data_IF_329166750253
#
_entry.id   IF_329166750253
#
_cell.length_a   1.000
_cell.length_b   1.000
_cell.length_c   1.000
_cell.angle_alpha   90.00
_cell.angle_beta   90.00
_cell.angle_gamma   90.00
#
_symmetry.space_group_name_H-M   'P 1'
#
loop_
_entity.id
_entity.type
_entity.pdbx_description
1 polymer ?
#
# COMPACT_ATOMS: atom_id res chain seq x y z
N UNK A 1 7.58 -3.07 -12.19
CA UNK A 1 7.16 -4.30 -11.33
C UNK A 1 5.84 -4.33 -12.05
N UNK A 2 5.35 -5.40 -12.37
CA UNK A 2 3.73 -5.80 -12.81
C UNK A 2 3.28 -6.97 -12.98
N UNK A 3 1.94 -6.37 -11.62
CA UNK A 3 1.37 -7.28 -11.93
C UNK A 3 0.49 -8.53 -12.81
N UNK A 4 0.55 -9.08 -12.63
CA UNK A 4 -0.16 -10.43 -13.33
C UNK A 4 -1.33 -11.08 -13.01
N UNK A 5 -2.87 -11.54 -13.27
CA UNK A 5 -3.62 -11.86 -12.87
C UNK A 5 -3.95 -13.27 -14.22
N UNK A 6 -3.69 -14.16 -13.16
CA UNK A 6 -3.85 -15.54 -13.85
C UNK A 6 -5.18 -16.34 -13.00
N UNK A 7 -6.07 -16.75 -13.90
CA UNK A 7 -7.25 -17.70 -13.53
C UNK A 7 -7.97 -18.47 -14.21
N UNK A 8 -8.15 -19.27 -13.16
CA UNK A 8 -9.43 -20.58 -14.38
C UNK A 8 -10.39 -21.10 -13.47
N UNK A 9 -11.17 -22.10 -13.63
CA UNK A 9 -12.13 -22.44 -13.54
C UNK A 9 -11.87 -23.79 -12.22
N UNK A 10 -10.79 -24.07 -12.31
CA UNK A 10 -9.79 -25.45 -11.44
C UNK A 10 -8.30 -25.15 -11.11
N UNK A 11 -7.86 -25.71 -10.23
CA UNK A 11 -6.36 -25.49 -9.96
C UNK A 11 -5.80 -26.05 -11.20
N UNK A 12 -6.76 -27.40 -11.36
CA UNK A 12 -5.63 -28.38 -12.90
C UNK A 12 -5.56 -27.33 -14.35
N UNK A 13 -6.44 -26.53 -14.28
CA UNK A 13 -6.65 -25.65 -15.57
C UNK A 13 -6.09 -24.09 -15.18
N UNK A 14 -5.84 -23.59 -14.30
CA UNK A 14 -4.89 -22.95 -13.34
C UNK A 14 -3.58 -23.19 -13.92
N UNK A 15 -2.87 -24.29 -13.69
CA UNK A 15 -1.42 -25.00 -13.93
C UNK A 15 -1.26 -24.37 -15.60
N UNK A 16 -2.51 -25.47 -16.17
CA UNK A 16 -2.68 -25.64 -17.58
C UNK A 16 -2.80 -23.81 -18.43
N UNK A 17 -3.29 -23.22 -17.62
CA UNK A 17 -3.22 -21.74 -18.02
C UNK A 17 -1.53 -20.53 -17.72
N UNK A 18 -1.03 -21.40 -16.79
CA UNK A 18 0.78 -21.16 -16.62
C UNK A 18 1.48 -21.29 -17.35
N UNK A 19 1.13 -22.82 -18.20
CA UNK A 19 2.22 -23.36 -18.81
C UNK A 19 1.86 -23.15 -20.63
N UNK A 20 0.63 -22.24 -20.43
CA UNK A 20 0.09 -22.29 -21.88
C UNK A 20 0.51 -20.56 -21.86
N UNK A 21 0.63 -19.99 -20.65
CA UNK A 21 1.15 -18.46 -21.04
C UNK A 21 2.51 -18.24 -21.48
N UNK A 22 3.14 -19.21 -20.31
CA UNK A 22 4.84 -19.33 -20.06
C UNK A 22 5.44 -19.79 -21.96
N UNK A 23 4.78 -20.77 -22.93
CA UNK A 23 5.13 -21.02 -23.75
C UNK A 23 5.10 -20.10 -24.55
N UNK A 24 3.72 -19.17 -24.38
CA UNK A 24 3.45 -18.09 -25.32
C UNK A 24 4.27 -16.49 -25.05
N UNK A 25 5.04 -16.58 -24.06
CA UNK A 25 6.37 -15.54 -23.75
C UNK A 25 7.43 -16.21 -24.09
N UNK A 26 7.83 -17.34 -24.19
CA UNK A 26 8.86 -18.25 -24.77
C UNK A 26 8.75 -17.83 -26.29
N UNK A 27 7.96 -18.16 -27.09
CA UNK A 27 7.61 -17.72 -28.20
C UNK A 27 7.82 -16.45 -28.63
N UNK A 28 7.55 -15.79 -27.99
CA UNK A 28 6.91 -14.32 -28.13
C UNK A 28 7.85 -13.49 -27.54
N UNK A 29 9.20 -13.65 -27.06
CA UNK A 29 10.04 -12.65 -26.35
C UNK A 29 10.27 -10.96 -26.29
N UNK A 30 9.87 -10.78 -27.54
CA UNK A 30 9.63 -9.23 -27.63
C UNK A 30 8.30 -8.40 -27.21
N UNK A 31 7.14 -9.46 -26.66
CA UNK A 31 6.45 -9.00 -26.27
C UNK A 31 6.65 -7.63 -24.69
N UNK A 32 6.02 -6.99 -24.83
CA UNK A 32 5.88 -6.30 -23.66
C UNK A 32 5.55 -6.34 -22.27
N UNK A 33 5.77 -6.49 -21.21
CA UNK A 33 5.55 -6.73 -20.06
C UNK A 33 4.03 -6.17 -19.44
N UNK A 34 3.76 -5.09 -19.42
CA UNK A 34 2.80 -4.42 -19.07
C UNK A 34 1.41 -4.44 -19.84
N UNK A 35 2.00 -4.75 -21.18
CA UNK A 35 0.71 -4.97 -22.31
C UNK A 35 0.35 -6.44 -21.68
N UNK A 36 0.87 -7.42 -21.73
CA UNK A 36 0.99 -8.98 -21.03
C UNK A 36 0.04 -9.02 -19.96
N UNK A 37 0.15 -7.46 -18.86
CA UNK A 37 -0.23 -7.91 -17.36
C UNK A 37 -2.05 -7.21 -17.80
N UNK A 38 -1.90 -6.17 -18.74
CA UNK A 38 -2.87 -5.22 -18.81
C UNK A 38 -3.92 -6.27 -19.46
N UNK A 39 -3.58 -7.05 -20.54
CA UNK A 39 -4.58 -7.74 -21.20
C UNK A 39 -4.84 -9.03 -20.42
N UNK A 40 -3.92 -9.65 -19.54
CA UNK A 40 -4.64 -10.68 -18.11
C UNK A 40 -5.88 -10.19 -17.26
N UNK A 41 -5.71 -8.66 -16.96
CA UNK A 41 -6.55 -8.02 -16.08
C UNK A 41 -8.17 -8.15 -16.97
N UNK A 42 -7.73 -7.28 -18.38
CA UNK A 42 -8.98 -6.33 -18.78
C UNK A 42 -9.66 -7.30 -19.62
N UNK A 43 -8.61 -8.36 -20.46
CA UNK A 43 -8.89 -8.90 -21.94
C UNK A 43 -9.57 -10.19 -21.42
N UNK A 44 -9.42 -10.67 -20.38
CA UNK A 44 -9.51 -12.37 -20.08
C UNK A 44 -10.90 -12.18 -19.14
N UNK A 45 -11.98 -13.53 -19.14
CA UNK A 45 -12.61 -13.27 -17.84
C UNK A 45 -11.91 -13.75 -16.55
N UNK A 46 -12.38 -13.34 -15.16
CA UNK A 46 -11.51 -13.91 -13.81
C UNK A 46 -12.67 -14.69 -13.78
N UNK A 47 -11.82 -16.27 -12.73
CA UNK A 47 -12.60 -17.17 -12.06
C UNK A 47 -11.39 -17.79 -10.70
N UNK A 48 -12.43 -18.66 -10.15
CA UNK A 48 -12.33 -18.46 -8.45
C UNK A 48 -10.54 -19.38 -8.50
N UNK A 49 -10.23 -19.82 -9.03
CA UNK A 49 -8.96 -20.52 -8.69
C UNK A 49 -7.69 -19.45 -9.74
N UNK A 50 -6.99 -17.92 -8.84
CA UNK A 50 -6.07 -17.42 -8.86
C UNK A 50 -4.79 -17.45 -8.29
N UNK A 51 -3.85 -16.63 -9.37
CA UNK A 51 -2.35 -16.68 -8.91
C UNK A 51 -1.84 -15.02 -9.20
N UNK A 52 -1.67 -14.33 -8.84
CA UNK A 52 -0.67 -13.54 -8.77
C UNK A 52 0.66 -12.91 -9.08
N UNK A 53 1.10 -12.96 -10.36
CA UNK A 53 2.86 -12.76 -10.06
C UNK A 53 2.83 -11.24 -10.08
N UNK A 54 3.96 -11.24 -9.44
CA UNK A 54 4.43 -9.83 -9.37
C UNK A 54 6.09 -9.70 -9.78
N UNK A 55 6.29 -9.35 -10.40
CA UNK A 55 8.01 -9.46 -10.76
C UNK A 55 7.98 -8.01 -12.10
N UNK A 56 9.95 -7.97 -11.81
CA UNK A 56 10.27 -6.53 -12.62
C UNK A 56 10.90 -6.81 -14.15
N UNK A 57 10.90 -8.48 -14.35
CA UNK A 57 11.52 -8.92 -15.52
C UNK A 57 11.01 -10.08 -16.04
N UNK A 58 11.26 -10.23 -17.34
CA UNK A 58 10.68 -11.48 -18.08
C UNK A 58 11.27 -12.67 -17.59
N UNK A 59 12.68 -12.86 -17.09
CA UNK A 59 13.19 -13.79 -16.28
C UNK A 59 12.44 -14.77 -15.59
N UNK A 60 12.12 -13.93 -14.59
CA UNK A 60 11.52 -13.76 -12.92
C UNK A 60 9.87 -14.70 -13.62
N UNK A 61 9.01 -13.76 -14.40
CA UNK A 61 7.63 -14.63 -15.09
C UNK A 61 7.83 -15.53 -15.52
N UNK A 62 8.75 -16.16 -16.50
CA UNK A 62 9.35 -17.41 -16.74
C UNK A 62 9.34 -18.30 -16.03
N UNK A 63 10.02 -17.78 -14.85
CA UNK A 63 10.26 -19.18 -13.25
C UNK A 63 9.14 -18.85 -12.77
N UNK A 64 8.47 -17.70 -12.44
CA UNK A 64 7.20 -17.96 -11.34
C UNK A 64 6.12 -18.84 -12.31
N UNK A 65 5.73 -18.52 -14.12
CA UNK A 65 4.56 -19.26 -14.53
C UNK A 65 5.27 -21.30 -14.63
N UNK A 66 6.33 -21.09 -14.24
CA UNK A 66 6.39 -22.44 -14.26
C UNK A 66 6.66 -23.15 -13.16
N UNK A 67 6.95 -22.26 -12.30
CA UNK A 67 6.80 -23.17 -11.05
C UNK A 67 5.36 -23.16 -10.69
N UNK A 68 4.51 -22.24 -11.33
CA UNK A 68 2.97 -22.38 -10.94
C UNK A 68 2.20 -23.26 -11.69
N UNK A 69 2.81 -23.40 -12.99
CA UNK A 69 2.38 -24.56 -13.87
C UNK A 69 2.88 -26.36 -12.59
N UNK A 70 3.80 -26.16 -12.24
CA UNK A 70 4.45 -27.48 -11.74
C UNK A 70 3.26 -27.62 -10.19
N UNK A 71 2.93 -26.43 -9.60
CA UNK A 71 2.64 -26.08 -8.46
C UNK A 71 3.18 -25.93 -6.86
N UNK A 72 4.53 -25.93 -7.75
CA UNK A 72 5.45 -25.40 -6.60
C UNK A 72 5.33 -23.48 -6.21
N UNK A 73 6.15 -23.55 -4.85
CA UNK A 73 6.03 -22.19 -4.12
C UNK A 73 7.01 -21.63 -5.10
N UNK A 74 6.80 -20.24 -5.24
CA UNK A 74 7.39 -19.39 -5.95
C UNK A 74 7.20 -17.74 -5.00
N UNK A 75 8.63 -16.63 -4.61
CA UNK A 75 8.36 -15.80 -4.24
C UNK A 75 8.00 -14.32 -4.60
N UNK A 76 7.32 -14.92 -6.21
CA UNK A 76 6.72 -14.03 -7.21
C UNK A 76 5.31 -14.16 -7.55
N UNK A 77 4.99 -15.30 -6.97
CA UNK A 77 3.82 -16.43 -6.79
C UNK A 77 3.08 -15.98 -5.58
N UNK A 78 1.95 -15.03 -5.82
CA UNK A 78 0.63 -14.98 -4.71
C UNK A 78 -0.76 -15.96 -4.89
N UNK A 79 -0.85 -16.82 -4.40
CA UNK A 79 -2.10 -17.71 -4.90
C UNK A 79 -3.33 -17.09 -3.92
N UNK A 80 -4.23 -17.16 -4.59
CA UNK A 80 -5.53 -16.92 -3.84
C UNK A 80 -6.37 -18.07 -4.29
N UNK A 81 -7.07 -18.26 -3.12
CA UNK A 81 -8.41 -19.53 -3.62
C UNK A 81 -9.67 -18.86 -2.59
N UNK A 82 -10.17 -18.23 -2.92
CA UNK A 82 -11.69 -17.99 -2.21
C UNK A 82 -12.42 -18.96 -2.45
N UNK A 83 -13.50 -20.09 -1.71
CA UNK A 83 -14.57 -21.03 -1.65
C UNK A 83 -15.64 -19.70 -2.07
N UNK A 84 -16.60 -19.98 -2.94
CA UNK A 84 -17.40 -19.40 -3.19
C UNK A 84 -17.64 -18.10 -3.63
N UNK A 85 -16.42 -17.35 -3.73
CA UNK A 85 -16.00 -16.04 -4.28
C UNK A 85 -16.10 -15.67 -6.09
N UNK A 86 -17.65 -15.83 -6.21
CA UNK A 86 -17.69 -15.51 -7.59
C UNK A 86 -16.74 -14.50 -8.19
N UNK A 87 -16.53 -14.10 -9.35
CA UNK A 87 -15.66 -13.40 -9.84
C UNK A 87 -16.42 -11.64 -10.25
N UNK A 88 -17.71 -11.95 -9.70
CA UNK A 88 -18.60 -10.29 -9.82
C UNK A 88 -18.86 -10.10 -8.48
N UNK A 89 -18.07 -9.44 -7.62
CA UNK A 89 -18.52 -8.47 -6.75
C UNK A 89 -19.16 -8.99 -5.44
N UNK A 90 -19.54 -9.91 -5.19
CA UNK A 90 -21.17 -10.39 -3.95
C UNK A 90 -20.50 -11.07 -2.95
N UNK A 91 -19.28 -12.30 -3.18
CA UNK A 91 -18.78 -13.42 -2.47
C UNK A 91 -17.03 -12.43 -1.96
N UNK A 92 -16.97 -11.32 -2.59
CA UNK A 92 -15.80 -10.73 -1.38
C UNK A 92 -16.47 -10.31 -0.32
N UNK A 93 -15.78 -11.27 1.06
CA UNK A 93 -16.63 -11.19 2.03
C UNK A 93 -15.93 -9.47 3.01
N UNK A 94 -16.40 -9.04 3.75
CA UNK A 94 -16.13 -7.82 3.96
C UNK A 94 -15.10 -7.23 4.60
N UNK A 95 -14.48 -6.26 4.04
CA UNK A 95 -13.18 -5.69 4.04
C UNK A 95 -12.57 -5.06 5.40
N UNK A 96 -12.12 -4.73 6.33
CA UNK A 96 -11.83 -3.66 7.00
C UNK A 96 -10.59 -3.22 6.76
N UNK A 97 -10.17 -2.13 6.63
CA UNK A 97 -8.67 -0.64 6.72
C UNK A 97 -8.43 -0.86 8.70
N UNK A 98 -7.24 -1.32 8.95
CA UNK A 98 -6.67 -1.11 10.56
C UNK A 98 -5.56 -0.45 10.29
N UNK A 99 -5.88 0.49 11.30
CA UNK A 99 -4.74 1.86 11.35
C UNK A 99 -3.82 1.56 12.34
N UNK A 100 -2.61 1.80 12.19
CA UNK A 100 -1.86 1.13 12.51
C UNK A 100 -1.19 2.33 14.04
N UNK A 101 -0.96 2.23 15.28
CA UNK A 101 -0.20 2.62 16.28
C UNK A 101 1.30 3.40 15.93
N UNK A 102 1.90 3.53 16.85
CA UNK A 102 2.95 4.38 17.00
C UNK A 102 4.44 3.61 16.73
N UNK A 103 5.43 3.49 15.67
CA UNK A 103 6.21 2.53 15.86
C UNK A 103 6.93 2.13 14.16
N UNK A 104 5.99 2.30 13.39
CA UNK A 104 6.15 2.31 11.90
C UNK A 104 7.18 3.37 10.96
N UNK A 105 7.11 4.59 11.61
CA UNK A 105 7.61 5.71 11.06
C UNK A 105 9.11 5.72 10.91
N UNK A 106 9.57 5.45 9.62
CA UNK A 106 10.68 6.02 8.62
C UNK A 106 10.69 7.04 8.28
N UNK A 107 12.08 8.16 7.95
CA UNK A 107 12.14 8.48 7.19
C UNK A 107 12.41 8.31 5.72
N UNK A 108 11.51 9.45 4.79
CA UNK A 108 11.11 8.69 3.21
C UNK A 108 10.02 7.67 3.41
N UNK A 109 9.30 7.57 4.27
CA UNK A 109 8.18 5.94 4.21
C UNK A 109 7.64 6.82 2.84
N UNK A 110 7.09 7.95 2.44
CA UNK A 110 5.98 8.29 1.67
C UNK A 110 6.82 8.40 0.20
N UNK A 111 8.05 8.48 -0.31
CA UNK A 111 8.86 8.49 -1.36
C UNK A 111 8.58 8.09 -2.29
N UNK A 112 8.03 6.99 -2.30
CA UNK A 112 8.08 5.97 -3.79
C UNK A 112 6.43 6.57 -4.31
N UNK A 113 5.68 6.49 -3.26
CA UNK A 113 4.06 6.87 -3.36
C UNK A 113 3.97 8.35 -3.46
N UNK A 114 4.43 8.81 -3.43
CA UNK A 114 4.66 10.39 -3.84
C UNK A 114 4.89 10.51 -5.44
N UNK A 115 5.97 10.07 -5.49
CA UNK A 115 6.79 10.34 -6.94
C UNK A 115 5.91 9.41 -7.85
N UNK A 116 5.27 8.00 -7.82
CA UNK A 116 4.49 7.35 -8.91
C UNK A 116 2.70 7.86 -8.63
N UNK A 117 2.26 8.19 -7.31
CA UNK A 117 0.70 8.49 -7.47
C UNK A 117 0.47 9.96 -7.00
N UNK A 118 -0.04 10.80 -8.12
CA UNK A 118 -0.57 11.84 -7.91
C UNK A 118 -1.77 12.23 -6.62
N UNK A 119 -2.76 10.98 -6.95
CA UNK A 119 -3.75 11.03 -5.97
C UNK A 119 -3.00 10.75 -4.78
N UNK A 120 -2.27 10.45 -4.09
CA UNK A 120 -1.43 10.04 -2.78
C UNK A 120 -0.54 11.49 -2.35
N UNK A 121 -0.15 11.85 -3.74
CA UNK A 121 0.57 13.09 -3.34
C UNK A 121 -0.03 14.26 -3.02
N UNK A 122 -1.50 14.86 -3.97
CA UNK A 122 -2.27 15.50 -3.33
C UNK A 122 -2.99 15.71 -1.97
N UNK A 123 -3.32 14.54 -2.01
CA UNK A 123 -3.62 14.01 -0.31
C UNK A 123 -2.56 14.20 0.93
N UNK A 124 -1.50 14.25 0.31
CA UNK A 124 -0.39 14.20 1.79
C UNK A 124 -0.24 15.54 2.13
N UNK A 125 -0.34 16.39 0.73
CA UNK A 125 0.28 17.97 0.72
C UNK A 125 -1.04 18.66 1.22
N UNK A 126 -2.33 18.14 1.14
CA UNK A 126 -3.62 18.78 1.78
C UNK A 126 -3.49 18.42 3.44
N UNK A 127 -2.72 17.59 3.82
CA UNK A 127 -3.01 17.15 4.86
C UNK A 127 -1.69 17.67 6.03
N UNK A 128 -0.61 17.88 5.19
CA UNK A 128 0.52 18.21 6.20
C UNK A 128 0.29 19.84 5.79
N UNK A 129 -0.61 20.56 5.39
CA UNK A 129 -1.39 22.03 5.22
C UNK A 129 -1.94 21.69 6.56
N UNK A 130 -2.93 21.32 6.93
CA UNK A 130 -3.25 20.95 8.22
C UNK A 130 -2.47 20.64 9.50
N UNK A 131 -1.55 20.09 9.49
CA UNK A 131 -0.53 19.57 10.32
C UNK A 131 0.72 20.55 10.97
N UNK A 132 1.06 21.39 10.09
CA UNK A 132 2.61 22.08 9.29
C UNK A 132 2.06 23.04 10.58
N UNK A 133 1.13 24.13 10.72
CA UNK A 133 1.07 24.72 11.45
C UNK A 133 1.04 24.62 12.99
N UNK A 134 1.18 23.36 13.63
CA UNK A 134 1.28 22.35 15.10
C UNK A 134 2.89 22.30 15.15
N UNK A 135 3.87 22.22 14.01
CA UNK A 135 4.91 21.53 14.28
C UNK A 135 6.18 22.62 13.91
N UNK A 136 7.06 22.40 14.70
CA UNK A 136 8.51 23.26 14.38
C UNK A 136 9.28 23.19 12.95
N UNK A 137 8.91 22.05 12.14
CA UNK A 137 9.85 21.93 11.28
C UNK A 137 8.43 21.19 9.96
N UNK A 138 8.12 21.70 8.82
CA UNK A 138 7.46 21.46 7.91
C UNK A 138 7.57 19.46 7.61
N UNK A 139 6.27 18.45 7.66
CA UNK A 139 6.27 17.01 7.72
C UNK A 139 6.79 17.04 6.74
N UNK A 140 6.27 17.23 5.41
CA UNK A 140 6.15 16.73 3.90
C UNK A 140 7.70 16.20 3.60
N UNK A 141 9.10 17.34 3.93
CA UNK A 141 9.77 16.79 3.94
C UNK A 141 10.78 15.29 4.40
N UNK A 142 10.32 15.28 5.63
CA UNK A 142 10.49 14.18 6.60
C UNK A 142 10.34 12.62 5.88
N UNK A 143 9.20 12.88 5.31
CA UNK A 143 8.31 11.84 4.50
C UNK A 143 8.55 11.25 3.27
N UNK A 144 8.78 12.21 2.30
CA UNK A 144 9.26 12.38 0.48
C UNK A 144 10.79 11.81 0.70
N UNK A 145 11.43 12.41 1.57
CA UNK A 145 13.21 12.51 1.15
C UNK A 145 13.57 11.14 0.24
N UNK A 146 14.51 11.23 -0.30
CA UNK A 146 15.09 9.64 -1.37
C UNK A 146 15.31 8.85 -0.26
N UNK A 147 15.01 7.76 0.02
CA UNK A 147 15.98 6.55 1.64
C UNK A 147 17.04 6.78 0.66
N UNK A 148 17.86 6.24 -0.75
CA UNK A 148 19.09 5.80 -1.37
C UNK A 148 19.74 7.30 -1.48
N UNK A 149 19.46 8.49 -1.08
CA UNK A 149 20.06 9.36 -0.96
C UNK A 149 21.58 9.15 -0.47
N UNK A 150 22.73 10.09 -1.39
CA UNK A 150 23.89 9.91 -0.88
C UNK A 150 24.30 10.76 0.61
N UNK A 151 23.78 11.92 0.47
CA UNK A 151 23.27 12.51 1.75
C UNK A 151 22.78 12.10 3.02
N UNK A 152 23.00 11.56 4.04
CA UNK A 152 22.77 10.73 4.94
C UNK A 152 22.64 11.72 6.22
N UNK A 153 22.71 12.80 5.90
CA UNK A 153 23.05 14.02 7.16
C UNK A 153 21.33 14.63 7.42
N UNK A 154 20.80 14.81 6.22
CA UNK A 154 19.47 14.63 6.10
C UNK A 154 18.47 13.57 6.66
N UNK A 155 18.64 12.69 6.36
CA UNK A 155 17.81 11.73 6.55
C UNK A 155 18.29 10.72 8.38
N UNK A 156 19.14 11.40 8.41
CA UNK A 156 19.74 11.12 10.16
C UNK A 156 18.68 12.02 10.66
N UNK A 157 18.82 13.38 10.35
CA UNK A 157 17.99 14.58 10.95
C UNK A 157 16.78 14.04 11.24
N UNK A 158 15.64 14.04 10.19
CA UNK A 158 14.63 13.22 9.37
C UNK A 158 13.96 12.25 10.54
N UNK A 159 14.70 11.20 10.49
CA UNK A 159 15.21 9.57 11.14
C UNK A 159 15.11 10.31 12.70
N UNK A 160 15.62 11.38 13.32
CA UNK A 160 15.62 11.79 14.67
C UNK A 160 14.17 12.64 15.15
N UNK A 161 14.04 13.44 14.34
CA UNK A 161 12.57 14.19 14.62
C UNK A 161 11.71 13.18 14.51
N UNK A 162 11.62 11.99 13.51
CA UNK A 162 10.46 10.95 13.54
C UNK A 162 10.72 10.25 15.04
N UNK A 163 11.33 10.39 15.68
CA UNK A 163 11.61 8.99 16.66
C UNK A 163 10.92 10.45 17.91
N UNK A 164 10.69 11.87 17.52
CA UNK A 164 9.91 12.47 18.94
C UNK A 164 8.38 12.39 18.12
N UNK A 165 7.83 11.32 19.37
CA UNK A 165 6.27 11.37 19.69
C UNK A 165 5.59 12.58 19.00
N UNK A 166 5.97 13.64 18.98
CA UNK A 166 5.35 14.86 18.84
C UNK A 166 5.56 14.97 17.07
N UNK A 167 5.95 14.65 16.24
CA UNK A 167 6.33 13.94 15.06
C UNK A 167 5.79 12.92 14.32
N UNK A 168 6.09 11.71 14.72
CA UNK A 168 5.94 10.40 15.22
C UNK A 168 4.39 9.92 15.03
N UNK A 169 3.48 10.40 15.50
CA UNK A 169 1.88 10.48 15.13
C UNK A 169 1.40 11.20 13.93
N UNK A 170 1.72 12.50 13.75
CA UNK A 170 1.00 13.32 12.53
C UNK A 170 1.96 12.86 11.30
N UNK A 171 3.12 12.29 11.36
CA UNK A 171 3.68 11.44 10.54
C UNK A 171 2.56 10.38 9.69
N UNK A 172 2.50 9.36 10.98
CA UNK A 172 1.84 8.32 10.28
C UNK A 172 0.44 8.37 10.17
N UNK A 173 -0.17 9.35 10.94
CA UNK A 173 -1.38 10.06 10.50
C UNK A 173 -1.79 10.84 9.08
N UNK A 174 -0.82 11.24 8.62
CA UNK A 174 -0.52 11.84 7.27
C UNK A 174 -0.18 10.68 6.22
N UNK A 175 0.19 9.95 6.40
CA UNK A 175 1.09 8.39 5.46
C UNK A 175 -0.62 7.80 5.36
N UNK A 176 -1.09 7.39 6.73
CA UNK A 176 -2.10 6.55 6.39
C UNK A 176 -3.90 7.20 5.79
N UNK A 177 -3.85 8.40 6.16
CA UNK A 177 -4.68 8.82 5.32
C UNK A 177 -4.52 9.05 3.91
N UNK A 178 -3.45 9.41 3.74
CA UNK A 178 -2.97 9.57 2.35
C UNK A 178 -3.05 8.36 1.19
N UNK A 179 -2.59 7.47 2.30
CA UNK A 179 -2.73 5.97 1.48
C UNK A 179 -3.84 5.66 1.42
N UNK A 180 -4.64 5.72 2.33
CA UNK A 180 -6.11 5.23 2.28
C UNK A 180 -7.06 6.11 1.04
N UNK A 181 -7.16 7.64 0.44
CA UNK A 181 -7.01 7.91 -0.44
C UNK A 181 -6.60 7.57 -1.70
N UNK A 182 -5.36 6.98 -1.21
CA UNK A 182 -4.76 6.42 -2.57
C UNK A 182 -5.68 5.08 -3.00
N UNK A 183 -6.56 4.10 -2.31
CA UNK A 183 -6.83 3.52 -2.24
C UNK A 183 -8.29 3.13 -2.43
N UNK A 184 -9.14 3.94 -2.26
CA UNK A 184 -10.43 4.46 -2.48
C UNK A 184 -10.42 5.11 -3.42
N UNK A 185 -10.05 6.40 -3.92
CA UNK A 185 -10.19 7.54 -4.57
C UNK A 185 -9.41 7.12 -6.40
N UNK A 186 -8.40 5.93 -6.15
CA UNK A 186 -7.34 5.62 -6.91
C UNK A 186 -8.11 4.21 -7.12
N UNK A 187 -7.80 3.37 -6.46
CA UNK A 187 -8.20 1.85 -6.95
C UNK A 187 -9.45 1.77 -6.39
N UNK A 188 -10.27 2.54 -5.96
CA UNK A 188 -12.02 2.02 -6.08
C UNK A 188 -11.97 1.08 -4.69
N UNK A 189 -11.11 0.74 -3.84
CA UNK A 189 -10.89 -0.47 -2.97
C UNK A 189 -11.79 0.25 -1.60
N UNK A 190 -12.96 0.20 -1.23
CA UNK A 190 -13.90 0.83 -0.12
C UNK A 190 -14.46 -0.60 1.39
N UNK A 191 -13.47 -0.06 2.13
CA UNK A 191 -13.92 -0.86 3.26
C UNK A 191 -14.99 -1.11 4.00
N UNK A 192 -15.36 -1.41 4.99
CA UNK A 192 -16.76 -1.88 5.12
C UNK A 192 -16.59 -1.59 6.61
N UNK A 193 -15.26 -1.79 7.15
CA UNK A 193 -15.30 -1.37 8.72
C UNK A 193 -13.78 -0.23 8.72
N UNK A 194 -13.85 0.22 9.66
CA UNK A 194 -12.32 0.75 10.36
C UNK A 194 -12.02 0.74 11.74
N UNK A 195 -10.85 0.02 11.82
CA UNK A 195 -10.28 -0.07 13.09
C UNK A 195 -8.84 0.47 13.27
N UNK A 196 -8.38 0.94 14.55
CA UNK A 196 -7.15 1.96 15.04
C UNK A 196 -6.28 0.76 16.35
N UNK A 197 -5.71 0.92 16.33
CA UNK A 197 -4.44 1.35 17.38
C UNK A 197 -4.11 2.06 17.87
N UNK A 198 -4.49 2.64 19.42
CA UNK A 198 -3.84 3.97 20.31
C UNK A 198 -4.10 5.34 18.84
N UNK A 199 -2.80 5.84 18.66
CA UNK A 199 -3.03 6.84 17.67
C UNK A 199 -4.03 6.26 16.03
N UNK A 200 -3.87 5.73 15.80
CA UNK A 200 -4.66 4.67 14.74
C UNK A 200 -6.27 4.96 14.87
N UNK A 201 -6.71 4.94 16.41
CA UNK A 201 -8.13 5.53 16.39
C UNK A 201 -8.82 6.68 16.19
N UNK A 202 -7.34 7.29 16.13
CA UNK A 202 -8.25 8.92 15.55
C UNK A 202 -8.13 8.72 13.82
N UNK A 203 -6.73 8.23 13.44
CA UNK A 203 -6.83 8.05 12.08
C UNK A 203 -8.07 7.18 11.79
N UNK A 204 -8.71 6.40 12.40
CA UNK A 204 -10.05 5.34 11.88
C UNK A 204 -11.18 6.38 12.09
N UNK A 205 -11.23 6.96 13.35
CA UNK A 205 -12.03 8.26 13.51
C UNK A 205 -12.27 8.75 12.38
N UNK A 206 -11.14 9.40 11.72
CA UNK A 206 -11.27 10.73 10.59
C UNK A 206 -11.42 9.76 9.37
N UNK A 207 -11.23 8.72 9.07
CA UNK A 207 -11.84 7.94 7.92
C UNK A 207 -13.07 7.43 7.94
N UNK A 208 -13.49 7.54 8.73
CA UNK A 208 -14.83 6.66 8.96
C UNK A 208 -15.65 8.14 9.21
N UNK A 209 -15.14 9.82 8.80
CA UNK A 209 -16.34 10.57 8.91
C UNK A 209 -16.83 10.94 10.10
N UNK A 210 -16.14 10.56 10.75
CA UNK A 210 -16.43 10.89 12.57
C UNK A 210 -15.95 12.50 12.97
N UNK A 211 -14.63 12.57 12.63
CA UNK A 211 -13.71 13.55 12.73
C UNK A 211 -13.25 14.11 11.66
N UNK A 212 -13.40 15.73 11.52
CA UNK A 212 -13.05 16.42 10.40
C UNK A 212 -11.13 16.43 10.27
N UNK A 213 -11.13 16.95 8.86
CA UNK A 213 -9.77 17.26 8.79
C UNK A 213 -8.73 17.93 10.13
N UNK A 214 -8.91 18.77 9.98
CA UNK A 214 -9.54 20.00 11.34
C UNK A 214 -9.62 19.34 12.43
N UNK A 215 -10.12 18.79 13.10
CA UNK A 215 -10.43 18.40 14.05
C UNK A 215 -9.41 17.24 14.32
N UNK A 216 -8.99 16.32 13.60
CA UNK A 216 -8.20 15.12 13.49
C UNK A 216 -6.87 15.45 14.02
N UNK A 217 -6.70 16.85 12.79
CA UNK A 217 -5.06 17.42 13.20
C UNK A 217 -5.05 17.87 14.12
N UNK A 218 -5.87 18.66 14.71
CA UNK A 218 -5.91 19.21 16.13
C UNK A 218 -5.42 17.98 17.35
N UNK A 219 -6.17 17.21 16.70
CA UNK A 219 -6.38 16.17 18.31
C UNK A 219 -5.23 15.20 18.09
N UNK A 220 -4.43 14.87 16.88
CA UNK A 220 -3.20 14.31 16.92
C UNK A 220 -2.22 15.12 17.15
N UNK A 221 -1.58 16.35 17.02
CA UNK A 221 -0.96 17.14 16.97
C UNK A 221 -0.75 17.62 18.53
N UNK A 222 -1.88 18.08 18.96
CA UNK A 222 -2.04 18.33 20.68
C UNK A 222 -1.51 16.70 21.50
N UNK A 223 -2.15 15.63 21.57
CA UNK A 223 -1.84 14.49 22.34
C UNK A 223 -0.59 14.08 21.82
N UNK A 224 -0.13 14.65 20.67
CA UNK A 224 1.51 14.05 20.32
C UNK A 224 2.41 15.09 21.08
N UNK A 225 1.93 16.25 21.01
CA UNK A 225 2.67 17.04 21.87
C UNK A 225 2.82 16.93 23.49
N UNK A 226 1.57 16.55 24.27
CA UNK A 226 1.22 16.40 25.65
C UNK A 226 1.87 15.16 25.72
N UNK A 227 2.07 14.04 25.32
CA UNK A 227 2.75 13.25 25.16
C UNK A 227 4.66 13.32 25.10
N UNK A 228 4.97 13.86 24.66
CA UNK A 228 5.85 14.46 24.01
C UNK A 228 6.58 14.87 25.52
N UNK A 229 5.93 15.48 26.23
CA UNK A 229 6.01 16.91 27.40
C UNK A 229 6.35 15.55 28.44
N UNK A 230 5.29 14.74 28.43
CA UNK A 230 5.30 13.71 30.22
C UNK A 230 6.72 13.29 30.55
N UNK A 231 6.40 14.24 31.70
CA UNK A 231 8.12 13.47 32.84
C UNK A 231 7.95 11.22 32.26
N UNK A 232 9.21 11.05 32.67
CA UNK A 232 9.64 9.76 31.84
C UNK A 232 8.70 8.95 33.73
N UNK A 233 8.24 7.86 33.10
CA UNK A 233 7.75 6.97 34.30
C UNK A 233 8.32 6.49 35.28
N UNK A 234 8.26 6.51 36.59
CA UNK A 234 9.06 6.64 37.77
C UNK A 234 9.53 5.95 38.02
#
# INVERSE_FOLDING_TARGET
>A
MWPWLVSAKSQPALRAQAQALHAHLTDHPGLDLADVGYTLAHARAVFDHRATLIAADRDTFLQALQALAAGEPHPAVIHSSAPGGTGTGEAAGKTAFICSGQGTQRPGMAHGLYHTHPVFAAALNDICTHLDPHLDHPLLPLLTQDPNTQDTTTLEEAAALLQQTRYAQPALFAFQVALHRLLTDGYHITPHYYAGHSLGEITAAHLAGILTLTDATTLITQRATLMQTMPPAP
#
